data_IF_017977282189
#
_entry.id   IF_017977282189
#
_cell.length_a   1.000
_cell.length_b   1.000
_cell.length_c   1.000
_cell.angle_alpha   90.00
_cell.angle_beta   90.00
_cell.angle_gamma   90.00
#
_symmetry.space_group_name_H-M   'P 1'
#
loop_
_entity.id
_entity.type
_entity.pdbx_description
1 polymer ?
#
# COMPACT_ATOMS: atom_id res chain seq x y z
N UNK A 1 14.80 -8.84 6.20
CA UNK A 1 13.56 -9.30 7.10
C UNK A 1 12.48 -7.99 6.68
N UNK A 2 11.93 -8.77 5.39
CA UNK A 2 10.81 -7.71 5.05
C UNK A 2 9.40 -7.94 5.86
N UNK A 3 9.05 -7.11 6.83
CA UNK A 3 7.82 -7.17 7.45
C UNK A 3 6.44 -6.69 6.37
N UNK A 4 5.94 -7.72 6.73
CA UNK A 4 4.52 -6.99 6.06
C UNK A 4 4.00 -5.50 6.04
N UNK A 5 4.53 -5.56 7.55
CA UNK A 5 5.00 -3.62 7.99
C UNK A 5 5.40 -2.55 7.46
N UNK A 6 6.41 -2.69 6.36
CA UNK A 6 6.87 -2.13 5.83
C UNK A 6 6.24 -1.50 4.49
N UNK A 7 4.92 -2.89 3.67
CA UNK A 7 4.53 -2.84 3.00
C UNK A 7 3.44 -1.72 3.56
N UNK A 8 2.87 -2.03 4.01
CA UNK A 8 1.30 -1.40 4.47
C UNK A 8 1.72 0.75 5.08
N UNK A 9 3.42 0.56 5.33
CA UNK A 9 3.58 2.07 5.26
C UNK A 9 4.34 2.83 4.33
N UNK A 10 4.17 2.05 3.38
CA UNK A 10 4.91 2.57 1.93
C UNK A 10 3.04 3.04 1.45
N UNK A 11 2.25 2.21 1.75
CA UNK A 11 0.61 2.07 1.05
C UNK A 11 0.03 3.40 1.61
N UNK A 12 0.18 3.53 3.28
CA UNK A 12 -0.07 4.64 3.89
C UNK A 12 0.46 6.00 2.91
N UNK A 13 1.77 6.35 3.44
CA UNK A 13 2.97 7.10 2.74
C UNK A 13 2.56 7.48 1.26
N UNK A 14 2.29 6.72 0.57
CA UNK A 14 1.90 6.81 -0.91
C UNK A 14 0.02 7.96 -1.13
N UNK A 15 -0.33 7.13 0.16
CA UNK A 15 -1.80 8.10 -0.07
C UNK A 15 -1.75 9.91 0.59
N UNK A 16 -0.86 9.59 1.88
CA UNK A 16 -0.21 11.06 1.96
C UNK A 16 0.29 11.60 1.19
N UNK A 17 1.06 11.20 0.35
CA UNK A 17 1.73 11.84 -1.09
C UNK A 17 0.50 12.37 -1.68
N UNK A 18 -0.32 11.11 -1.96
CA UNK A 18 -1.50 12.13 -3.05
C UNK A 18 -2.63 12.82 -2.32
N UNK A 19 -2.29 13.42 -1.30
CA UNK A 19 -3.21 14.23 -0.58
C UNK A 19 -2.30 15.59 -0.12
N UNK A 20 -1.15 15.46 -0.37
CA UNK A 20 0.01 16.53 -0.39
C UNK A 20 0.21 17.02 -2.00
N UNK A 21 -0.69 16.66 -2.77
CA UNK A 21 -0.39 16.90 -4.47
C UNK A 21 -1.96 17.73 -4.67
N UNK A 22 -2.99 17.08 -3.84
CA UNK A 22 -3.87 18.13 -3.72
C UNK A 22 -4.33 19.57 -3.75
N UNK A 23 -4.40 20.09 -4.12
CA UNK A 23 -4.24 21.68 -3.80
C UNK A 23 -5.56 21.62 -2.42
N UNK A 24 -6.82 21.47 -3.16
CA UNK A 24 -7.60 21.66 -2.21
C UNK A 24 -8.09 21.07 -0.81
N UNK A 25 -7.18 19.75 -0.43
CA UNK A 25 -7.14 18.90 0.59
C UNK A 25 -5.99 19.59 1.47
N UNK A 26 -4.81 20.29 0.58
CA UNK A 26 -3.75 21.08 1.62
C UNK A 26 -4.73 22.27 2.12
N UNK A 27 -5.34 22.96 1.46
CA UNK A 27 -6.19 24.18 1.52
C UNK A 27 -6.90 23.72 2.69
N UNK A 28 -7.92 22.88 2.88
CA UNK A 28 -8.67 22.49 3.46
C UNK A 28 -8.12 22.00 5.06
N UNK A 29 -7.17 21.24 5.19
CA UNK A 29 -6.03 20.96 6.41
C UNK A 29 -5.71 22.37 7.03
N UNK A 30 -5.17 23.41 6.02
CA UNK A 30 -4.69 24.80 6.71
C UNK A 30 -6.02 25.59 6.78
N UNK A 31 -7.03 25.40 6.62
CA UNK A 31 -8.29 26.00 7.39
C UNK A 31 -8.54 25.40 8.81
N UNK A 32 -7.99 23.88 9.08
CA UNK A 32 -8.67 23.64 9.95
C UNK A 32 -8.02 23.92 11.05
N UNK A 33 -6.51 24.40 10.70
CA UNK A 33 -5.68 24.99 11.77
C UNK A 33 -4.35 23.55 12.14
N UNK A 34 -4.11 23.02 10.83
CA UNK A 34 -3.25 22.02 10.69
C UNK A 34 -2.19 22.58 9.52
N UNK A 35 -0.66 22.68 10.12
CA UNK A 35 0.28 23.10 9.83
C UNK A 35 0.63 21.78 8.54
N UNK A 36 0.93 22.30 6.97
CA UNK A 36 1.72 21.71 6.27
C UNK A 36 2.54 22.21 5.73
N UNK A 37 3.80 21.20 5.45
CA UNK A 37 5.07 22.42 5.60
C UNK A 37 5.65 21.76 3.55
N UNK A 38 4.75 20.78 3.00
CA UNK A 38 5.49 20.40 1.86
C UNK A 38 5.31 18.80 2.09
N UNK A 39 5.90 18.44 0.96
CA UNK A 39 6.04 16.75 1.06
C UNK A 39 7.47 16.24 1.12
N UNK A 40 8.58 17.07 1.59
CA UNK A 40 9.78 16.46 1.18
C UNK A 40 10.22 15.31 2.11
N UNK A 41 9.58 15.76 3.72
CA UNK A 41 9.72 14.53 4.21
C UNK A 41 9.05 13.23 4.02
N UNK A 42 7.58 13.08 3.42
CA UNK A 42 7.29 11.97 2.45
C UNK A 42 8.23 11.71 1.56
N UNK A 43 8.67 12.28 0.64
CA UNK A 43 9.32 11.47 -0.06
C UNK A 43 10.71 11.25 0.18
N UNK A 44 11.25 11.58 1.35
CA UNK A 44 12.57 11.17 1.88
C UNK A 44 12.15 9.47 2.61
N UNK A 45 11.18 9.33 3.18
CA UNK A 45 10.75 8.38 3.84
C UNK A 45 10.52 7.09 2.64
N UNK A 46 10.04 7.81 1.96
CA UNK A 46 9.38 6.47 0.48
C UNK A 46 10.87 6.32 -0.23
N UNK A 47 11.59 7.25 -0.57
CA UNK A 47 12.89 6.50 -0.86
C UNK A 47 13.66 5.20 -0.25
N UNK A 48 13.87 5.97 1.36
CA UNK A 48 14.45 5.21 2.32
C UNK A 48 13.38 3.64 2.26
N UNK A 49 12.34 3.66 2.27
CA UNK A 49 11.68 2.33 1.88
C UNK A 49 11.74 1.52 0.68
N UNK A 50 12.44 2.25 -0.06
CA UNK A 50 12.79 1.75 -2.10
C UNK A 50 13.57 1.02 -1.53
N UNK A 51 14.71 0.95 -0.36
CA UNK A 51 16.35 0.53 -0.18
C UNK A 51 15.64 -0.86 0.83
N UNK A 52 14.85 -0.72 2.10
CA UNK A 52 14.72 -1.11 2.73
C UNK A 52 13.59 -2.56 2.56
N UNK A 53 12.95 -2.31 1.82
CA UNK A 53 11.40 -3.19 1.22
C UNK A 53 12.33 -4.07 0.01
N UNK A 54 11.27 -4.94 0.30
CA UNK A 54 12.30 -6.64 -0.70
C UNK A 54 11.92 -6.64 -1.86
N UNK A 55 12.92 -6.45 -2.89
CA UNK A 55 12.73 -5.42 -4.05
C UNK A 55 10.98 -6.77 -4.85
N UNK A 56 11.03 -7.73 -5.16
CA UNK A 56 9.74 -7.98 -5.20
C UNK A 56 8.66 -8.02 -4.87
N UNK A 57 8.87 -7.13 -3.49
CA UNK A 57 7.35 -6.67 -2.79
C UNK A 57 7.11 -5.17 -3.31
N UNK A 58 8.67 -4.41 -3.53
CA UNK A 58 8.55 -3.66 -4.37
C UNK A 58 7.56 -3.24 -5.28
N UNK A 59 8.52 -4.01 -6.23
CA UNK A 59 7.93 -4.08 -7.74
C UNK A 59 5.97 -4.39 -8.13
N UNK A 60 6.21 -5.27 -7.31
CA UNK A 60 4.34 -6.04 -6.96
C UNK A 60 3.50 -4.63 -6.81
N UNK A 61 4.29 -4.06 -5.51
CA UNK A 61 3.65 -3.15 -4.70
C UNK A 61 3.35 -1.87 -6.32
N UNK A 62 4.54 -0.97 -6.89
CA UNK A 62 4.36 0.05 -7.49
C UNK A 62 4.00 -0.85 -8.92
N UNK A 63 3.90 -1.88 -9.43
CA UNK A 63 3.26 -2.18 -10.73
C UNK A 63 0.88 -1.80 -10.15
N UNK A 64 1.03 -2.33 -9.39
CA UNK A 64 -0.69 -2.28 -8.55
C UNK A 64 -0.69 -0.91 -8.18
N UNK A 65 -0.30 -0.14 -7.70
CA UNK A 65 -0.41 1.45 -6.96
C UNK A 65 -0.51 2.04 -8.34
N UNK A 66 0.47 2.04 -9.55
CA UNK A 66 0.60 2.93 -10.73
C UNK A 66 -0.84 2.56 -11.84
N UNK A 67 -1.02 1.26 -11.60
CA UNK A 67 -2.63 1.00 -11.86
C UNK A 67 -3.75 1.71 -11.57
N UNK A 68 -4.07 1.19 -10.25
CA UNK A 68 -5.28 1.18 -9.09
C UNK A 68 -5.17 2.21 -8.45
N UNK A 69 -4.14 3.50 -7.96
CA UNK A 69 -3.90 4.26 -7.06
C UNK A 69 -3.79 3.40 -5.50
N UNK A 70 -3.63 2.12 -5.74
CA UNK A 70 -3.27 1.09 -3.96
C UNK A 70 -2.44 -0.24 -4.74
N UNK A 71 -1.67 0.06 -3.86
CA UNK A 71 -0.76 -1.20 -4.40
C UNK A 71 -0.89 -2.40 -3.11
N UNK A 72 -1.45 -2.15 -1.62
CA UNK A 72 -2.03 -2.70 -1.15
C UNK A 72 -3.26 -2.75 -1.02
N UNK A 73 -3.78 -4.26 -0.83
CA UNK A 73 -5.10 -4.53 -0.44
C UNK A 73 -5.36 -5.65 0.31
N UNK A 74 -6.50 -5.94 1.40
CA UNK A 74 -7.03 -7.11 2.28
C UNK A 74 -7.50 -7.98 1.98
N UNK A 75 -7.47 -9.09 2.26
CA UNK A 75 -8.37 -10.23 2.32
C UNK A 75 -9.54 -10.57 3.34
N UNK A 76 -10.60 -10.70 2.72
CA UNK A 76 -11.89 -10.82 3.81
C UNK A 76 -12.42 -12.00 3.40
N UNK A 77 -12.72 -12.88 4.30
CA UNK A 77 -13.72 -14.10 4.11
C UNK A 77 -12.92 -15.18 3.17
N UNK A 78 -11.53 -14.84 1.91
CA UNK A 78 -11.08 -15.15 1.00
C UNK A 78 -11.36 -14.59 -0.56
N UNK A 79 -12.03 -13.77 -0.13
CA UNK A 79 -12.26 -11.91 -1.14
C UNK A 79 -11.04 -11.23 -1.02
N UNK A 80 -10.49 -10.82 -2.11
CA UNK A 80 -9.77 -9.84 -2.55
C UNK A 80 -10.78 -8.87 -2.70
N UNK A 81 -10.14 -7.71 -1.62
CA UNK A 81 -10.64 -6.27 -1.43
C UNK A 81 -10.34 -5.39 -2.78
N UNK A 82 -9.74 -5.90 -3.30
CA UNK A 82 -8.95 -4.88 -4.49
C UNK A 82 -10.10 -5.26 -5.81
N UNK A 83 -10.40 -6.64 -6.06
CA UNK A 83 -10.96 -6.78 -7.29
C UNK A 83 -12.43 -7.97 -7.05
N UNK A 84 -12.52 -8.14 -5.64
CA UNK A 84 -14.06 -8.62 -5.40
C UNK A 84 -14.16 -10.50 -5.57
N UNK A 85 -12.75 -10.65 -6.32
CA UNK A 85 -13.01 -11.99 -6.53
C UNK A 85 -12.06 -13.39 -5.16
N UNK A 86 -13.75 -14.07 -5.29
CA UNK A 86 -13.07 -15.58 -4.20
C UNK A 86 -11.78 -16.04 -5.01
N UNK A 87 -11.20 -16.25 -3.98
CA UNK A 87 -9.82 -16.56 -3.79
C UNK A 87 -9.61 -17.88 -4.18
N UNK A 88 -8.74 -19.21 -4.68
CA UNK A 88 -8.50 -20.72 -4.30
C UNK A 88 -8.00 -20.57 -3.00
N UNK A 89 -8.10 -21.85 -2.63
CA UNK A 89 -8.10 -22.21 -1.09
C UNK A 89 -6.31 -22.41 -0.91
N UNK A 90 -5.62 -22.80 -2.76
CA UNK A 90 -3.72 -22.46 -2.45
C UNK A 90 -3.38 -20.97 -2.72
N UNK A 91 -4.38 -20.10 -2.17
CA UNK A 91 -3.96 -18.53 -2.57
C UNK A 91 -3.78 -18.11 -1.09
N UNK A 92 -4.07 -19.43 -0.36
CA UNK A 92 -4.01 -18.62 1.41
C UNK A 92 -2.66 -18.83 1.73
N UNK A 93 -1.88 -18.16 2.58
CA UNK A 93 -0.77 -18.16 3.45
C UNK A 93 -1.10 -19.33 4.08
N UNK A 94 0.28 -20.16 4.74
CA UNK A 94 0.28 -21.23 5.79
C UNK A 94 -0.22 -20.32 7.43
N UNK A 95 -1.11 -21.06 8.35
CA UNK A 95 -1.26 -20.62 9.63
C UNK A 95 -0.40 -19.79 10.21
N UNK A 96 -0.53 -18.70 10.79
CA UNK A 96 0.75 -17.83 11.32
C UNK A 96 1.48 -17.21 10.83
N UNK A 97 1.91 -16.98 9.43
CA UNK A 97 2.44 -16.05 8.68
C UNK A 97 1.31 -15.17 7.95
N UNK A 98 2.00 -13.92 8.55
CA UNK A 98 1.65 -12.56 7.63
C UNK A 98 2.28 -12.52 6.23
N UNK A 99 2.10 -12.91 5.54
CA UNK A 99 2.70 -13.68 4.22
C UNK A 99 2.22 -12.59 3.11
N UNK A 100 2.70 -11.69 2.65
CA UNK A 100 1.99 -10.78 1.32
C UNK A 100 1.88 -12.05 0.40
N UNK A 101 0.82 -12.02 -0.36
CA UNK A 101 0.79 -12.44 -1.64
C UNK A 101 0.17 -11.30 -3.12
N UNK A 102 0.35 -11.99 -4.01
CA UNK A 102 -0.27 -11.40 -4.94
C UNK A 102 -1.57 -12.13 -5.24
N UNK A 103 -2.64 -11.18 -5.78
CA UNK A 103 -4.03 -11.44 -6.18
C UNK A 103 -3.43 -12.16 -7.69
N UNK A 104 -3.98 -13.35 -7.87
CA UNK A 104 -3.85 -14.36 -9.57
C UNK A 104 -5.40 -13.32 -10.53
N UNK A 105 -6.03 -12.84 -10.12
CA UNK A 105 -6.96 -12.31 -10.69
C UNK A 105 -6.75 -10.74 -11.43
N UNK A 106 -6.57 -9.93 -10.22
CA UNK A 106 -5.88 -8.70 -10.64
C UNK A 106 -4.40 -8.16 -10.22
N UNK A 107 -3.84 -8.77 -10.03
CA UNK A 107 -2.36 -8.28 -9.74
C UNK A 107 -1.71 -7.27 -8.62
N UNK A 108 -2.98 -7.70 -7.70
CA UNK A 108 -2.89 -6.33 -6.34
C UNK A 108 -2.09 -7.14 -5.32
N UNK A 109 -1.26 -6.80 -4.62
CA UNK A 109 -0.65 -7.14 -3.54
C UNK A 109 -1.33 -7.50 -2.25
N UNK A 110 -2.04 -8.42 -1.79
CA UNK A 110 -2.60 -8.82 -0.87
C UNK A 110 -2.36 -8.78 0.10
N UNK A 111 -2.98 -8.57 1.86
CA UNK A 111 -2.30 -8.85 3.02
C UNK A 111 -3.21 -9.79 3.65
N UNK A 112 -2.90 -11.14 4.57
CA UNK A 112 -3.86 -11.69 4.98
C UNK A 112 -3.88 -11.40 6.24
N UNK A 113 -5.03 -11.14 7.09
CA UNK A 113 -5.20 -11.31 8.06
C UNK A 113 -5.74 -11.85 8.89
#
# INVERSE_FOLDING_TARGET
MTSSAAVLVLQDLDQLLALARDPEAVARMKRMGFRFDGADGLLAERARLERDVERRWWLAYERSHARYGRGLTAVQGKVCQGCFVTLPISAAPPAGEVALHQCQSCGRLLFWR
#
